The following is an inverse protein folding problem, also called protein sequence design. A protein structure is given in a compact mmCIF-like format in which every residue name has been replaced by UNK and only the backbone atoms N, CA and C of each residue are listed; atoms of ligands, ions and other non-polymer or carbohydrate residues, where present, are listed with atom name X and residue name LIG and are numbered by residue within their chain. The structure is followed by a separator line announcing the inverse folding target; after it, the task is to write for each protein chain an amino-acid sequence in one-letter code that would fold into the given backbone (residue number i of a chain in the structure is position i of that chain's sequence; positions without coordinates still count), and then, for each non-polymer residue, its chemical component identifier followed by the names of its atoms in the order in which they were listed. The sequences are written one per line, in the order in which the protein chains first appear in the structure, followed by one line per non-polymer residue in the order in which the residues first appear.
data_IF_602422102240
#
_entry.id   IF_602422102240
#
_cell.length_a   1.000
_cell.length_b   1.000
_cell.length_c   1.000
_cell.angle_alpha   90.00
_cell.angle_beta   90.00
_cell.angle_gamma   90.00
#
_symmetry.space_group_name_H-M   'P 1'
#
loop_
_entity.id
_entity.type
_entity.pdbx_description
1 polymer ?
#
# COMPACT_ATOMS: atom_id res chain seq x y z
N UNK A 1 -82.22 9.06 -15.60
CA UNK A 1 -80.81 7.63 -15.30
C UNK A 1 -79.54 8.29 -15.32
N UNK A 2 -78.84 8.17 -14.40
CA UNK A 2 -78.07 8.28 -13.89
C UNK A 2 -76.81 7.41 -13.88
N UNK A 3 -75.82 6.93 -15.01
CA UNK A 3 -75.17 6.30 -14.71
C UNK A 3 -73.75 6.52 -14.03
N UNK A 4 -73.50 6.12 -12.54
CA UNK A 4 -72.39 6.04 -12.19
C UNK A 4 -71.22 5.22 -12.75
N UNK A 5 -70.33 5.83 -13.29
CA UNK A 5 -68.52 5.48 -13.62
C UNK A 5 -67.87 4.83 -12.24
N UNK A 6 -67.68 3.49 -11.59
CA UNK A 6 -66.76 3.20 -10.90
C UNK A 6 -65.34 3.13 -11.49
N UNK A 7 -64.57 4.06 -11.29
CA UNK A 7 -63.02 3.94 -11.48
C UNK A 7 -62.60 3.06 -10.67
N UNK A 8 -62.11 1.94 -11.04
CA UNK A 8 -61.63 0.92 -10.03
C UNK A 8 -60.36 1.08 -9.99
N UNK A 9 -59.24 2.05 -9.00
CA UNK A 9 -58.00 1.68 -8.86
C UNK A 9 -57.68 0.50 -8.39
N UNK A 10 -57.05 0.17 -9.33
CA UNK A 10 -56.35 -1.09 -9.14
C UNK A 10 -54.70 -0.84 -8.35
N UNK A 11 -54.23 -1.11 -7.20
CA UNK A 11 -53.12 -0.54 -6.74
C UNK A 11 -52.06 -1.67 -7.69
N UNK A 12 -51.26 -0.51 -8.57
CA UNK A 12 -50.11 -1.37 -9.34
C UNK A 12 -48.94 -1.41 -7.77
N UNK A 13 -49.05 -3.29 -7.74
CA UNK A 13 -47.77 -3.28 -6.84
C UNK A 13 -46.51 -3.04 -8.05
N UNK A 14 -46.12 -2.46 -6.96
CA UNK A 14 -44.20 -2.02 -7.82
C UNK A 14 -43.57 -2.90 -6.69
N UNK A 15 -42.99 -4.22 -8.00
CA UNK A 15 -42.03 -4.65 -7.52
C UNK A 15 -41.16 -4.02 -6.91
N UNK A 16 -41.01 -3.58 -5.48
CA UNK A 16 -39.46 -2.56 -5.22
C UNK A 16 -38.35 -3.37 -5.53
N UNK A 17 -37.58 -3.21 -6.64
CA UNK A 17 -36.30 -3.55 -6.64
C UNK A 17 -35.64 -3.64 -5.26
N UNK A 18 -34.98 -5.30 -5.26
CA UNK A 18 -34.75 -5.48 -4.14
C UNK A 18 -33.09 -4.49 -4.07
N UNK A 19 -33.42 -4.28 -2.54
CA UNK A 19 -32.53 -3.09 -2.23
C UNK A 19 -31.08 -3.50 -2.55
N UNK A 20 -30.48 -2.69 -2.97
CA UNK A 20 -28.99 -3.04 -2.91
C UNK A 20 -28.03 -3.20 -1.84
N UNK A 21 -27.56 -4.40 -1.99
CA UNK A 21 -27.14 -4.81 -0.63
C UNK A 21 -25.93 -3.85 0.05
N UNK A 22 -26.25 -3.87 0.48
CA UNK A 22 -25.86 -2.72 2.10
C UNK A 22 -23.79 -3.42 1.86
N UNK A 23 -23.09 -2.22 1.49
CA UNK A 23 -21.68 -2.64 0.79
C UNK A 23 -21.03 -2.92 1.94
N UNK A 24 -20.48 -4.17 2.33
CA UNK A 24 -19.68 -4.71 3.71
C UNK A 24 -18.10 -4.06 3.67
N UNK A 25 -17.99 -3.08 4.43
CA UNK A 25 -16.69 -2.39 4.69
C UNK A 25 -15.94 -3.45 5.91
N UNK A 26 -14.35 -3.25 6.33
CA UNK A 26 -13.64 -3.73 7.72
C UNK A 26 -13.31 -2.31 8.05
N UNK A 27 -13.93 -2.04 9.71
CA UNK A 27 -13.19 -0.88 10.20
C UNK A 27 -12.07 -1.42 10.93
N UNK A 28 -11.51 -0.72 11.33
CA UNK A 28 -9.51 -0.85 12.23
C UNK A 28 -9.51 0.31 12.60
N UNK A 29 -8.90 0.38 14.21
CA UNK A 29 -8.10 1.67 14.58
C UNK A 29 -7.16 0.90 15.04
N UNK A 30 -6.04 1.76 14.26
CA UNK A 30 -4.45 1.33 14.72
C UNK A 30 -3.70 2.78 15.65
N UNK A 31 -3.33 1.98 16.21
CA UNK A 31 -3.14 2.74 17.56
C UNK A 31 -1.54 2.21 17.87
N UNK A 32 -0.80 1.34 16.89
CA UNK A 32 0.27 1.15 17.28
C UNK A 32 1.67 1.32 17.39
N UNK A 33 1.55 3.09 17.34
CA UNK A 33 2.26 4.05 17.42
C UNK A 33 1.82 4.64 18.69
N UNK A 34 1.42 4.52 19.87
CA UNK A 34 0.58 5.30 20.94
C UNK A 34 1.15 4.34 22.25
N UNK A 35 1.14 4.48 23.20
CA UNK A 35 1.77 3.80 24.48
C UNK A 35 0.32 2.89 24.80
N UNK A 36 0.74 1.39 25.15
CA UNK A 36 -0.31 0.14 25.44
C UNK A 36 -1.38 0.90 26.22
N UNK A 37 -1.28 1.67 27.06
CA UNK A 37 -1.89 1.71 27.99
C UNK A 37 -3.22 2.94 27.28
N UNK A 38 -2.95 3.85 26.42
CA UNK A 38 -3.82 5.10 25.54
C UNK A 38 -3.74 4.14 24.43
N UNK A 39 -3.33 3.46 23.62
CA UNK A 39 -3.64 2.51 22.56
C UNK A 39 -4.40 1.68 23.16
N UNK A 40 -4.37 1.15 24.09
CA UNK A 40 -5.79 0.40 24.17
C UNK A 40 -7.28 0.85 24.36
N UNK A 41 -7.14 2.41 25.27
CA UNK A 41 -8.30 2.53 25.63
C UNK A 41 -8.81 3.47 24.69
N UNK A 42 -8.40 4.41 23.46
CA UNK A 42 -8.38 4.64 22.53
C UNK A 42 -9.05 3.97 21.47
N UNK A 43 -8.47 2.57 21.39
CA UNK A 43 -9.08 1.61 20.04
C UNK A 43 -10.80 0.82 21.05
N UNK A 44 -10.90 1.03 21.87
CA UNK A 44 -12.19 0.84 22.58
C UNK A 44 -12.79 2.00 22.28
N UNK A 45 -12.75 3.30 22.31
CA UNK A 45 -13.64 4.36 22.64
C UNK A 45 -13.84 4.70 20.74
N UNK A 46 -12.76 4.62 20.49
CA UNK A 46 -12.62 4.81 19.09
C UNK A 46 -13.67 3.98 17.77
N UNK A 47 -13.37 2.50 18.29
CA UNK A 47 -13.52 1.64 17.75
C UNK A 47 -15.25 1.37 17.41
N UNK A 48 -16.16 1.36 19.15
CA UNK A 48 -17.20 2.00 19.20
C UNK A 48 -18.15 3.17 18.33
N UNK A 49 -17.17 4.26 18.09
CA UNK A 49 -18.33 5.25 17.35
C UNK A 49 -17.60 5.14 16.06
N UNK A 50 -16.91 4.89 15.65
CA UNK A 50 -16.80 4.49 13.99
C UNK A 50 -17.35 3.39 13.97
N UNK A 51 -17.92 2.57 14.13
CA UNK A 51 -18.75 1.36 13.90
C UNK A 51 -20.12 2.29 14.16
N UNK A 52 -20.73 3.06 14.59
CA UNK A 52 -22.02 3.35 14.33
C UNK A 52 -22.16 4.56 13.22
N UNK A 53 -21.15 5.36 12.75
CA UNK A 53 -21.08 6.29 11.95
C UNK A 53 -20.44 5.88 10.99
N UNK A 54 -19.94 4.47 10.23
CA UNK A 54 -19.90 4.00 9.21
C UNK A 54 -21.49 3.36 8.90
N UNK A 55 -22.23 2.71 10.01
CA UNK A 55 -23.30 2.09 9.19
C UNK A 55 -24.30 3.67 9.37
N UNK A 56 -24.20 4.85 9.61
CA UNK A 56 -25.17 5.17 9.49
C UNK A 56 -24.52 6.17 7.95
N UNK A 57 -23.25 5.85 7.94
CA UNK A 57 -23.04 6.03 6.41
C UNK A 57 -23.65 5.33 5.25
N UNK A 58 -24.02 4.37 6.04
CA UNK A 58 -24.68 3.41 4.88
C UNK A 58 -23.68 1.80 4.83
N UNK A 59 -22.75 2.09 5.04
CA UNK A 59 -22.02 0.50 4.57
C UNK A 59 -22.66 -0.72 6.20
N UNK A 60 -22.41 -1.75 5.53
CA UNK A 60 -22.67 -2.87 6.66
C UNK A 60 -21.10 -2.81 7.06
N UNK A 61 -21.18 -3.34 8.42
CA UNK A 61 -20.20 -4.04 8.76
C UNK A 61 -19.64 -5.24 8.48
N UNK A 62 -18.55 -5.86 8.75
CA UNK A 62 -17.95 -7.63 8.63
C UNK A 62 -16.95 -8.28 8.91
N UNK A 63 -15.89 -8.95 9.62
CA UNK A 63 -14.84 -9.20 9.77
C UNK A 63 -14.20 -9.76 8.56
N UNK A 64 -15.07 -10.29 7.95
CA UNK A 64 -15.00 -11.87 6.96
C UNK A 64 -15.21 -11.55 5.34
N UNK A 65 -14.64 -11.71 4.54
CA UNK A 65 -14.37 -11.59 3.24
C UNK A 65 -14.69 -10.42 3.12
N UNK A 66 -14.13 -9.14 3.42
CA UNK A 66 -14.24 -7.62 2.77
C UNK A 66 -13.35 -7.98 1.98
N UNK A 67 -13.54 -6.71 0.70
CA UNK A 67 -12.88 -6.28 -0.42
C UNK A 67 -12.05 -5.14 0.56
N UNK A 68 -12.47 -4.11 1.62
CA UNK A 68 -12.70 -2.50 1.73
C UNK A 68 -12.13 -3.17 3.13
N UNK A 69 -11.40 -2.43 3.61
CA UNK A 69 -10.94 -2.37 5.46
C UNK A 69 -10.90 -0.26 5.29
N UNK A 70 -11.77 0.20 5.84
CA UNK A 70 -11.01 1.71 6.59
C UNK A 70 -10.11 1.13 7.54
N UNK A 71 -8.89 1.82 8.01
CA UNK A 71 -8.07 1.60 9.31
C UNK A 71 -8.10 3.27 9.50
N UNK A 72 -8.49 3.40 10.55
CA UNK A 72 -7.94 4.86 10.94
C UNK A 72 -6.68 4.80 12.04
N UNK A 73 -6.24 5.59 11.41
CA UNK A 73 -4.46 5.37 12.49
C UNK A 73 -4.25 6.47 13.05
N UNK A 74 -4.06 6.33 14.37
CA UNK A 74 -3.69 7.53 15.33
C UNK A 74 -2.46 7.48 15.87
N UNK A 75 -1.64 8.45 15.67
CA UNK A 75 -0.16 8.65 15.75
C UNK A 75 -0.17 9.90 16.82
N UNK A 76 1.12 10.03 18.16
CA UNK A 76 1.39 10.90 18.52
C UNK A 76 2.21 12.34 17.77
N UNK A 77 1.79 13.48 17.22
CA UNK A 77 2.86 14.76 17.16
C UNK A 77 3.74 14.83 17.85
N UNK A 78 3.16 15.32 18.92
CA UNK A 78 3.94 15.52 20.45
C UNK A 78 2.83 15.01 21.48
N UNK A 79 3.55 13.81 22.22
CA UNK A 79 3.17 13.35 23.58
C UNK A 79 2.69 14.18 24.55
N UNK A 80 3.38 15.28 24.96
CA UNK A 80 3.57 16.03 26.04
C UNK A 80 2.49 17.12 25.81
N UNK A 81 2.20 17.85 24.84
CA UNK A 81 1.17 18.92 24.57
C UNK A 81 0.00 17.83 23.97
N UNK A 82 -0.27 16.61 23.84
CA UNK A 82 -1.48 15.49 23.31
C UNK A 82 -1.87 16.05 22.30
N UNK A 83 -0.84 16.02 21.37
CA UNK A 83 -0.68 16.18 19.54
C UNK A 83 -1.17 14.96 18.63
N UNK A 84 -2.23 15.01 18.34
CA UNK A 84 -2.27 13.97 16.72
C UNK A 84 -2.30 14.05 15.53
N UNK A 85 -1.65 13.14 15.47
CA UNK A 85 -2.11 12.98 13.74
C UNK A 85 -3.64 11.48 13.64
N UNK A 86 -4.42 11.80 12.81
CA UNK A 86 -5.63 11.07 12.38
C UNK A 86 -4.95 10.93 11.37
N UNK A 87 -4.46 9.74 10.46
CA UNK A 87 -4.83 8.91 9.34
C UNK A 87 -6.04 8.48 8.87
N UNK A 88 -6.57 8.35 7.62
CA UNK A 88 -7.28 6.89 6.79
C UNK A 88 -6.67 6.05 5.89
N UNK A 89 -6.48 5.22 6.25
CA UNK A 89 -5.92 4.10 5.49
C UNK A 89 -6.89 3.41 4.84
N UNK A 90 -7.25 3.38 3.69
CA UNK A 90 -8.12 2.57 2.65
C UNK A 90 -7.53 1.38 2.06
N UNK A 91 -7.53 0.06 2.41
CA UNK A 91 -6.86 -0.89 2.06
C UNK A 91 -8.38 -1.37 1.35
N UNK A 92 -8.01 -1.49 -0.58
CA UNK A 92 -9.37 -1.74 -1.12
C UNK A 92 -8.16 -3.13 -2.05
N UNK A 93 -9.09 -4.71 -1.48
CA UNK A 93 -8.29 -5.74 -1.85
C UNK A 93 -6.46 -5.68 -1.48
N UNK A 94 -6.08 -5.66 -2.26
CA UNK A 94 -4.57 -5.40 -1.67
C UNK A 94 -3.64 -4.31 -1.95
N UNK A 95 -4.20 -3.42 -2.60
CA UNK A 95 -3.81 -2.13 -2.59
C UNK A 95 -4.01 -1.45 -1.26
N UNK A 96 -3.44 -0.43 -1.00
CA UNK A 96 -3.06 0.04 0.02
C UNK A 96 -3.11 1.80 -0.50
N UNK A 97 -4.61 2.48 -0.22
CA UNK A 97 -4.54 3.93 -0.96
C UNK A 97 -4.67 5.06 0.51
N UNK A 98 -3.58 5.74 0.13
CA UNK A 98 -3.08 6.86 1.52
C UNK A 98 -3.13 8.37 0.99
N UNK A 99 -3.95 8.84 -0.03
CA UNK A 99 -4.49 9.70 -1.00
C UNK A 99 -5.65 10.81 0.33
N UNK A 100 -6.46 10.23 1.38
CA UNK A 100 -6.87 10.91 2.25
C UNK A 100 -6.16 11.62 2.82
N UNK A 101 -6.59 13.01 3.08
CA UNK A 101 -5.65 14.22 4.23
C UNK A 101 -5.51 13.74 5.45
N UNK A 102 -4.60 13.59 5.91
CA UNK A 102 -4.77 13.57 7.68
C UNK A 102 -4.70 14.50 7.94
N UNK A 103 -5.85 14.77 9.32
CA UNK A 103 -5.92 15.76 10.07
C UNK A 103 -4.96 15.93 11.45
N UNK A 104 -4.50 16.64 12.04
CA UNK A 104 -4.13 17.42 13.03
C UNK A 104 -4.64 17.68 14.23
N UNK A 105 -4.47 16.93 15.62
CA UNK A 105 -5.72 17.14 16.57
C UNK A 105 -4.34 17.66 17.71
N UNK A 106 -4.88 19.20 17.89
CA UNK A 106 -3.53 19.88 18.80
C UNK A 106 -4.69 19.91 20.06
N UNK A 107 -3.83 19.76 21.32
CA UNK A 107 -4.17 19.99 22.69
C UNK A 107 -5.78 18.99 22.54
N UNK A 108 -5.71 17.53 22.07
CA UNK A 108 -6.73 17.21 21.85
C UNK A 108 -6.87 15.56 23.33
N UNK A 109 -8.01 16.46 23.93
CA UNK A 109 -8.44 15.07 24.98
C UNK A 109 -9.77 13.97 24.24
N UNK A 110 -9.63 13.26 24.78
CA UNK A 110 -10.20 11.72 24.00
C UNK A 110 -11.60 12.55 23.47
N UNK A 111 -12.78 13.43 23.92
CA UNK A 111 -13.64 13.59 23.54
C UNK A 111 -13.93 15.00 22.01
N UNK A 112 -12.68 15.58 22.49
CA UNK A 112 -12.33 16.17 21.60
C UNK A 112 -11.67 15.51 20.02
N UNK A 113 -10.63 14.13 20.31
CA UNK A 113 -10.00 13.25 19.23
C UNK A 113 -11.35 12.81 18.49
N UNK A 114 -12.26 12.21 19.61
CA UNK A 114 -13.48 11.31 18.77
C UNK A 114 -14.45 12.28 17.57
N UNK A 115 -14.46 13.47 17.58
CA UNK A 115 -15.04 14.81 16.99
C UNK A 115 -14.11 14.96 15.67
N UNK A 116 -12.92 15.14 15.98
CA UNK A 116 -12.17 15.26 14.75
C UNK A 116 -12.28 14.14 13.70
N UNK A 117 -12.20 12.59 14.81
CA UNK A 117 -12.36 11.45 13.83
C UNK A 117 -13.69 12.06 13.00
N UNK A 118 -14.31 12.14 13.61
CA UNK A 118 -16.14 12.23 13.16
C UNK A 118 -15.91 13.48 11.84
N UNK A 119 -15.18 14.32 12.22
CA UNK A 119 -15.04 15.51 10.65
C UNK A 119 -14.30 15.03 9.87
N UNK A 120 -13.30 13.93 9.88
CA UNK A 120 -12.62 13.61 8.68
C UNK A 120 -13.25 12.44 8.39
N UNK A 121 -14.10 11.56 8.90
CA UNK A 121 -14.43 10.24 8.62
C UNK A 121 -15.50 10.34 6.74
N UNK A 122 -16.62 11.26 6.95
CA UNK A 122 -17.25 11.29 5.66
C UNK A 122 -16.29 11.66 4.14
N UNK A 123 -14.95 12.43 4.61
CA UNK A 123 -14.52 12.25 2.94
C UNK A 123 -13.65 11.08 3.32
N UNK A 124 -13.49 9.95 4.02
CA UNK A 124 -12.79 8.58 3.61
C UNK A 124 -14.22 8.01 3.13
N UNK A 125 -14.61 8.14 3.83
CA UNK A 125 -16.22 7.05 3.54
C UNK A 125 -16.54 7.51 1.90
N UNK A 126 -16.41 8.41 1.62
CA UNK A 126 -16.74 9.22 0.33
C UNK A 126 -15.92 8.28 -0.87
N UNK A 127 -14.39 8.52 -0.07
CA UNK A 127 -13.56 7.87 -1.38
C UNK A 127 -13.73 6.40 -1.55
N UNK A 128 -13.85 6.07 -0.18
CA UNK A 128 -14.47 4.38 -0.52
C UNK A 128 -15.45 4.19 -1.58
N UNK A 129 -16.36 4.32 -1.80
CA UNK A 129 -17.27 4.78 -2.88
C UNK A 129 -16.55 5.30 -4.10
N UNK A 130 -16.02 6.12 -4.35
CA UNK A 130 -15.28 6.87 -5.85
C UNK A 130 -14.67 5.32 -6.39
N UNK A 131 -13.80 4.38 -5.12
CA UNK A 131 -13.21 3.22 -5.69
C UNK A 131 -14.03 2.15 -5.67
N UNK A 132 -15.25 2.22 -5.53
CA UNK A 132 -16.49 0.71 -5.63
C UNK A 132 -16.74 1.10 -6.87
N UNK A 133 -17.40 2.52 -7.21
CA UNK A 133 -17.63 2.94 -8.34
C UNK A 133 -16.51 2.83 -9.60
N UNK A 134 -15.79 3.12 -9.10
CA UNK A 134 -14.76 2.74 -10.48
C UNK A 134 -15.07 1.64 -11.58
N UNK A 135 -15.57 2.34 -12.37
CA UNK A 135 -16.25 0.90 -13.23
C UNK A 135 -15.14 -0.03 -13.72
N UNK A 136 -15.47 -1.43 -12.78
CA UNK A 136 -14.26 -2.39 -13.80
C UNK A 136 -13.90 -2.28 -14.67
N UNK A 137 -13.18 -1.21 -15.64
CA UNK A 137 -12.86 -1.09 -17.11
C UNK A 137 -12.91 -3.08 -17.37
N UNK A 138 -13.59 -2.97 -18.38
CA UNK A 138 -13.83 -4.34 -19.12
C UNK A 138 -12.70 -4.61 -19.05
N UNK A 139 -12.38 -6.34 -18.79
CA UNK A 139 -11.21 -6.80 -18.42
C UNK A 139 -10.18 -6.28 -20.28
N UNK A 140 -9.70 -5.25 -20.15
CA UNK A 140 -8.92 -5.08 -21.00
C UNK A 140 -8.34 -6.53 -21.83
N UNK A 141 -8.94 -6.63 -23.31
CA UNK A 141 -8.99 -7.65 -24.03
C UNK A 141 -7.27 -7.54 -23.86
N UNK A 142 -6.59 -8.68 -23.21
CA UNK A 142 -4.81 -8.15 -23.04
C UNK A 142 -4.41 -8.03 -24.61
N UNK A 143 -4.08 -7.16 -24.92
CA UNK A 143 -3.46 -6.94 -26.12
C UNK A 143 -2.12 -7.10 -26.20
N UNK A 144 -1.91 -8.53 -26.81
CA UNK A 144 -0.92 -9.54 -26.46
C UNK A 144 0.59 -8.81 -26.41
N UNK A 145 0.58 -7.96 -26.16
CA UNK A 145 2.42 -7.46 -26.22
C UNK A 145 2.22 -6.57 -24.82
N UNK A 146 2.10 -6.99 -24.01
CA UNK A 146 2.64 -6.85 -22.75
C UNK A 146 4.80 -7.13 -22.71
N UNK A 147 4.95 -6.57 -22.78
CA UNK A 147 6.76 -7.18 -23.60
C UNK A 147 7.21 -7.84 -22.07
N UNK A 148 6.84 -8.97 -22.88
CA UNK A 148 7.34 -10.48 -21.74
C UNK A 148 9.01 -9.86 -21.40
N UNK A 149 8.71 -9.57 -19.78
CA UNK A 149 9.53 -9.36 -18.94
C UNK A 149 10.52 -9.97 -18.71
N UNK A 150 11.65 -9.45 -19.61
CA UNK A 150 13.20 -10.50 -19.63
C UNK A 150 13.56 -10.73 -18.65
N UNK A 151 13.95 -11.87 -18.32
CA UNK A 151 13.97 -12.69 -16.86
C UNK A 151 15.47 -11.75 -16.80
N UNK A 152 15.71 -11.53 -15.50
CA UNK A 152 16.78 -10.70 -14.56
C UNK A 152 17.82 -11.68 -14.88
N UNK A 153 19.10 -11.23 -14.97
CA UNK A 153 20.57 -11.85 -15.47
C UNK A 153 20.92 -12.33 -13.84
N UNK A 154 21.62 -13.45 -13.86
CA UNK A 154 22.51 -14.47 -12.92
C UNK A 154 22.99 -12.73 -12.06
N UNK A 155 23.79 -12.20 -12.39
CA UNK A 155 24.05 -10.97 -11.90
C UNK A 155 23.44 -10.04 -11.32
N UNK A 156 22.63 -9.79 -11.78
CA UNK A 156 20.52 -8.86 -11.46
C UNK A 156 20.33 -9.76 -10.14
N UNK A 157 20.13 -11.13 -10.15
CA UNK A 157 19.90 -11.16 -9.03
C UNK A 157 20.48 -11.71 -8.15
N UNK A 158 22.15 -11.82 -8.11
CA UNK A 158 23.09 -12.04 -7.23
C UNK A 158 23.36 -10.41 -6.86
N UNK A 159 23.20 -9.34 -7.32
CA UNK A 159 22.97 -8.09 -6.93
C UNK A 159 21.87 -7.62 -6.03
N UNK A 160 20.57 -8.08 -6.18
CA UNK A 160 19.73 -7.80 -5.71
C UNK A 160 19.56 -8.31 -4.41
N UNK A 161 20.26 -10.02 -4.01
CA UNK A 161 20.71 -10.20 -3.03
C UNK A 161 21.03 -10.00 -2.03
N UNK A 162 22.70 -9.14 -3.03
CA UNK A 162 23.85 -8.80 -2.11
C UNK A 162 22.91 -7.61 -1.69
N UNK A 163 22.67 -6.86 -2.02
CA UNK A 163 22.03 -5.34 -1.66
C UNK A 163 21.11 -5.50 -0.65
N UNK A 164 20.18 -6.64 -0.49
CA UNK A 164 18.77 -7.12 0.26
C UNK A 164 19.88 -7.06 2.00
N UNK A 165 20.74 -7.97 1.70
CA UNK A 165 21.91 -8.60 2.83
C UNK A 165 22.21 -7.08 3.58
N UNK A 166 23.07 -6.37 2.37
CA UNK A 166 23.42 -5.13 2.82
C UNK A 166 22.62 -4.27 3.73
N UNK A 167 21.58 -3.68 3.18
CA UNK A 167 20.23 -3.06 3.77
C UNK A 167 19.80 -4.03 5.18
N UNK A 168 19.70 -5.36 5.24
CA UNK A 168 19.63 -5.81 6.40
C UNK A 168 20.57 -5.37 7.34
N UNK A 169 21.74 -5.83 7.22
CA UNK A 169 22.58 -5.55 7.88
C UNK A 169 22.94 -4.39 8.49
N UNK A 170 22.77 -3.05 7.81
CA UNK A 170 22.35 -1.44 8.36
C UNK A 170 21.60 -1.45 9.16
N UNK A 171 19.69 -2.05 9.18
CA UNK A 171 18.66 -1.38 9.94
C UNK A 171 19.33 -2.47 11.41
N UNK A 172 20.06 -3.91 11.07
CA UNK A 172 20.71 -4.59 12.37
C UNK A 172 21.66 -3.54 13.37
N UNK A 173 22.47 -3.01 12.33
CA UNK A 173 23.52 -2.24 13.08
C UNK A 173 23.21 -1.08 13.38
N UNK A 174 22.01 -0.53 13.15
CA UNK A 174 21.71 0.82 13.53
C UNK A 174 21.08 0.62 14.83
N UNK A 175 20.00 -0.33 15.13
CA UNK A 175 19.59 -0.88 16.13
C UNK A 175 20.39 -1.03 17.52
N UNK A 176 21.51 -1.79 17.21
CA UNK A 176 22.56 -2.07 17.88
C UNK A 176 23.04 -0.96 18.93
N UNK A 177 23.65 0.51 17.30
CA UNK A 177 23.91 1.59 17.95
C UNK A 177 22.74 2.20 18.82
N UNK A 178 22.01 2.05 18.61
CA UNK A 178 20.86 2.90 19.35
C UNK A 178 20.83 2.46 20.83
N UNK A 179 20.77 1.20 20.58
CA UNK A 179 20.79 0.40 22.09
C UNK A 179 22.14 1.28 23.02
N UNK A 180 23.25 1.76 22.69
CA UNK A 180 24.38 2.60 23.37
C UNK A 180 24.86 1.34 24.36
N UNK A 181 25.27 2.09 25.65
CA UNK A 181 25.90 1.11 26.53
C UNK A 181 24.99 0.81 27.85
N UNK A 182 24.67 -0.70 27.97
CA UNK A 182 23.64 -1.16 28.65
C UNK A 182 24.73 -2.06 29.87
N UNK A 183 24.27 -0.79 31.35
CA UNK A 183 24.85 -1.56 31.99
C UNK A 183 23.55 -2.57 33.36
N UNK A 184 24.27 -3.51 32.86
CA UNK A 184 23.01 -4.82 33.43
C UNK A 184 24.40 -5.27 34.73
N UNK A 185 22.92 -5.16 35.46
CA UNK A 185 23.42 -5.58 36.86
C UNK A 185 22.58 -4.86 38.19
N UNK A 186 22.06 -5.93 39.05
CA UNK A 186 21.09 -5.51 40.02
C UNK A 186 22.27 -5.07 41.29
N UNK A 187 21.60 -4.58 42.61
CA UNK A 187 22.54 -3.84 43.21
C UNK A 187 23.32 -4.65 43.96
N UNK A 188 23.61 -6.00 43.81
CA UNK A 188 24.16 -6.71 45.02
C UNK A 188 25.32 -7.48 43.55
N UNK A 189 25.28 -7.53 42.44
CA UNK A 189 25.82 -8.21 41.54
C UNK A 189 26.65 -7.20 40.94
N UNK A 190 28.13 -8.06 40.08
CA UNK A 190 28.96 -7.27 39.37
C UNK A 190 28.03 -6.66 38.02
N UNK A 191 28.32 -5.43 38.15
CA UNK A 191 27.65 -4.71 37.29
C UNK A 191 28.68 -4.74 36.03
N UNK A 192 28.28 -5.81 34.21
CA UNK A 192 28.91 -5.60 33.24
C UNK A 192 28.46 -4.80 32.50
N UNK A 193 29.41 -3.99 31.85
CA UNK A 193 29.30 -2.87 31.18
C UNK A 193 29.22 -3.33 29.63
N UNK A 194 28.26 -4.02 28.96
CA UNK A 194 28.03 -4.41 27.53
C UNK A 194 28.11 -3.16 26.52
N UNK A 195 29.24 -2.78 25.61
CA UNK A 195 29.13 -1.78 24.99
C UNK A 195 28.42 -2.43 23.40
N UNK A 196 27.27 -1.89 22.95
CA UNK A 196 26.92 -1.82 21.56
C UNK A 196 27.05 -1.45 20.29
N UNK A 197 27.77 -0.15 20.72
CA UNK A 197 28.49 0.61 19.80
C UNK A 197 29.36 0.10 19.24
N UNK A 198 30.46 -0.83 19.16
CA UNK A 198 31.50 -1.67 18.47
C UNK A 198 30.47 -2.56 17.50
N UNK A 199 29.66 -3.45 17.93
CA UNK A 199 29.21 -4.05 16.84
C UNK A 199 28.20 -3.25 16.29
N UNK A 200 27.51 -2.93 16.43
CA UNK A 200 26.69 -1.70 15.67
C UNK A 200 27.26 -1.00 14.49
N UNK A 201 28.65 -0.22 14.80
CA UNK A 201 29.66 0.19 13.83
C UNK A 201 29.99 -0.38 13.09
N UNK A 202 30.51 -1.58 13.31
CA UNK A 202 30.31 -2.89 12.33
C UNK A 202 29.80 -3.69 11.14
N UNK A 203 28.94 -3.63 12.17
CA UNK A 203 27.55 -4.30 11.18
C UNK A 203 26.99 -3.18 10.28
N UNK A 204 27.07 -1.53 10.22
CA UNK A 204 26.86 -0.65 9.46
C UNK A 204 28.02 -0.28 8.50
N UNK A 205 29.07 -1.11 8.88
CA UNK A 205 30.30 -0.53 7.80
C UNK A 205 30.06 -1.99 7.08
N UNK A 206 29.64 -3.17 6.90
CA UNK A 206 29.76 -4.20 6.66
C UNK A 206 29.01 -4.27 5.21
N UNK A 207 27.61 -3.68 5.83
CA UNK A 207 26.18 -3.04 5.39
C UNK A 207 26.18 -2.18 4.38
N UNK A 208 27.16 -1.51 4.53
CA UNK A 208 27.25 -0.47 3.49
C UNK A 208 28.29 -0.99 2.51
N UNK A 209 29.47 -1.54 2.22
CA UNK A 209 30.06 -1.80 1.63
C UNK A 209 29.32 -3.10 0.53
N UNK A 210 29.07 -4.01 1.40
CA UNK A 210 27.61 -5.08 0.73
C UNK A 210 26.48 -4.35 -0.24
N UNK A 211 25.77 -3.38 0.22
CA UNK A 211 24.89 -2.55 -0.65
C UNK A 211 25.70 -2.10 -1.65
N UNK A 212 26.57 -1.03 -1.82
CA UNK A 212 27.52 -0.70 -2.47
C UNK A 212 27.62 -2.09 -3.60
N UNK A 213 28.33 -2.77 -3.12
CA UNK A 213 28.60 -4.35 -4.06
C UNK A 213 27.53 -4.61 -5.24
N UNK A 214 26.30 -4.38 -4.34
CA UNK A 214 25.49 -5.24 -4.76
C UNK A 214 24.71 -3.92 -5.44
N UNK A 215 24.87 -2.77 -5.79
CA UNK A 215 23.74 -1.74 -6.34
C UNK A 215 25.37 -1.64 -8.10
N UNK A 216 26.67 -1.80 -7.50
CA UNK A 216 27.54 -2.23 -8.73
C UNK A 216 27.10 -3.29 -9.47
N UNK A 217 26.79 -4.53 -9.16
CA UNK A 217 26.83 -5.53 -9.69
C UNK A 217 25.31 -5.30 -10.63
N UNK A 218 24.10 -4.79 -10.07
CA UNK A 218 23.27 -4.75 -10.63
C UNK A 218 22.99 -3.46 -11.68
N UNK A 219 24.19 -2.27 -11.64
CA UNK A 219 24.14 -1.53 -12.63
C UNK A 219 24.89 -1.97 -13.97
N UNK A 220 26.17 -3.38 -13.55
CA UNK A 220 26.84 -3.56 -14.90
C UNK A 220 25.76 -4.83 -15.25
N UNK A 221 24.69 -5.36 -14.77
CA UNK A 221 23.98 -6.16 -15.39
C UNK A 221 23.07 -5.00 -16.28
N UNK A 222 22.48 -3.65 -15.90
CA UNK A 222 21.50 -2.96 -16.82
C UNK A 222 22.52 -2.70 -18.18
N UNK A 223 23.65 -2.33 -18.06
CA UNK A 223 24.13 -1.87 -19.29
C UNK A 223 24.90 -2.88 -20.01
N UNK A 224 25.08 -4.02 -19.33
CA UNK A 224 25.82 -5.04 -20.38
C UNK A 224 23.73 -5.06 -21.49
N UNK A 225 22.74 -4.78 -20.85
CA UNK A 225 21.58 -5.74 -21.41
C UNK A 225 20.88 -4.33 -22.16
N UNK A 226 21.48 -3.31 -21.70
CA UNK A 226 21.37 -1.99 -22.69
C UNK A 226 22.24 -2.06 -24.06
N UNK A 227 23.27 -2.72 -24.26
CA UNK A 227 24.35 -2.76 -24.57
C UNK A 227 23.67 -3.80 -25.68
N UNK A 228 23.41 -4.87 -24.93
CA UNK A 228 22.56 -6.03 -26.27
C UNK A 228 21.28 -5.85 -26.74
N UNK A 229 20.65 -4.93 -26.26
CA UNK A 229 19.29 -4.51 -27.09
C UNK A 229 19.91 -3.60 -27.76
N UNK A 230 20.91 -2.51 -27.73
CA UNK A 230 21.22 -1.71 -28.86
C UNK A 230 21.80 -2.66 -30.09
N UNK A 231 22.62 -3.57 -29.94
CA UNK A 231 23.68 -4.46 -30.80
C UNK A 231 22.08 -5.56 -31.47
N UNK A 232 21.17 -6.00 -30.58
CA UNK A 232 19.51 -6.65 -31.03
C UNK A 232 19.02 -5.56 -31.90
N UNK A 233 19.01 -4.14 -31.70
CA UNK A 233 17.94 -3.38 -32.29
C UNK A 233 18.89 -3.04 -33.84
N UNK A 234 20.15 -2.85 -34.02
CA UNK A 234 21.21 -2.77 -35.15
C UNK A 234 20.77 -3.98 -35.88
N UNK A 235 21.12 -5.14 -35.21
CA UNK A 235 20.69 -6.38 -35.87
C UNK A 235 19.73 -6.71 -36.37
N UNK A 236 18.36 -6.21 -36.57
CA UNK A 236 17.17 -6.27 -36.79
C UNK A 236 17.80 -6.02 -38.21
N UNK A 237 18.22 -7.23 -39.48
CA UNK A 237 18.00 -6.97 -40.88
C UNK A 237 16.82 -7.13 -41.19
N UNK A 238 16.10 -6.25 -41.85
CA UNK A 238 14.58 -6.28 -42.19
C UNK A 238 15.00 -7.02 -43.12
N UNK A 239 13.89 -8.30 -43.26
CA UNK A 239 13.54 -9.31 -44.16
C UNK A 239 12.33 -8.93 -44.82
N UNK A 240 12.28 -7.74 -45.70
CA UNK A 240 11.34 -7.73 -46.72
C UNK A 240 10.66 -8.60 -47.62
N UNK A 241 9.40 -8.89 -47.87
CA UNK A 241 9.11 -9.72 -49.10
C UNK A 241 9.16 -8.85 -50.57
N UNK A 242 9.60 -9.60 -51.62
CA UNK A 242 9.89 -8.60 -52.30
C UNK A 242 8.88 -9.22 -53.22
N UNK A 243 7.17 -8.39 -53.54
CA UNK A 243 6.18 -9.01 -53.99
C UNK A 243 6.24 -8.33 -55.77
N UNK A 244 7.29 -8.95 -56.66
CA UNK A 244 7.06 -8.70 -58.22
C UNK A 244 6.13 -9.58 -59.15
N UNK A 245 5.80 -9.07 -60.00
CA UNK A 245 4.83 -9.49 -61.44
C UNK A 245 5.10 -10.84 -61.87
N UNK A 246 6.31 -11.06 -61.70
CA UNK A 246 7.23 -12.55 -61.96
C UNK A 246 8.27 -13.01 -61.17
N UNK A 247 8.31 -12.25 -60.26
CA UNK A 247 9.39 -13.21 -58.92
C UNK A 247 9.00 -12.94 -57.31
N UNK A 248 9.05 -14.11 -56.57
CA UNK A 248 8.80 -14.04 -55.41
C UNK A 248 9.95 -14.12 -54.43
N UNK A 249 10.81 -13.15 -53.60
CA UNK A 249 12.17 -13.45 -53.50
C UNK A 249 12.09 -12.42 -52.05
N UNK A 250 13.05 -13.52 -51.19
CA UNK A 250 13.26 -12.39 -49.89
C UNK A 250 14.58 -11.60 -49.96
N UNK A 251 14.22 -10.23 -49.71
CA UNK A 251 15.38 -9.06 -49.70
C UNK A 251 15.95 -9.27 -48.33
N UNK A 252 17.36 -9.22 -48.23
CA UNK A 252 17.81 -8.89 -46.78
C UNK A 252 18.62 -7.59 -47.29
N UNK A 253 17.32 -6.30 -46.41
CA UNK A 253 18.37 -4.59 -46.13
C UNK A 253 19.06 -4.88 -45.18
N UNK A 254 20.19 -4.70 -44.94
CA UNK A 254 21.27 -4.17 -43.90
C UNK A 254 21.77 -2.95 -43.77
N UNK A 255 21.07 -2.55 -43.17
CA UNK A 255 21.25 -0.80 -42.57
C UNK A 255 22.99 -0.98 -41.88
N UNK A 256 23.95 -0.17 -42.85
CA UNK A 256 25.22 0.17 -42.32
C UNK A 256 25.77 1.12 -41.90
#
# INVERSE_FOLDING_TARGET
MVVALALGLYPMSVDAAPAPEAEAIRVAVDTSSLTEDDGKRLRELVGAELIREVEVGGFAITEKNVRTTLRVRIEYLDQEDLEYAIHYDIQHDDELITDVPWIACVTCVDAALIRKIQEGLPAALERIREIEEEPALPPETADPKTPAIAPIGGLGIAGVVVAGLGLGTMIAGGVELGRGVVIEGGAEQTRTRIDHRTPGAALLGVGSAALVAGAILLGVDLGLRAKRRKQAAGAQTLVLPIIGPEQVGLGLVRNF
#
